data_IF_707613551790
#
_entry.id   IF_707613551790
#
_cell.length_a   1.000
_cell.length_b   1.000
_cell.length_c   1.000
_cell.angle_alpha   90.00
_cell.angle_beta   90.00
_cell.angle_gamma   90.00
#
_symmetry.space_group_name_H-M   'P 1'
#
loop_
_entity.id
_entity.type
_entity.pdbx_description
1 polymer ?
#
# COMPACT_ATOMS: atom_id res chain seq x y z
N UNK A 1 -13.61 -19.14 12.71
CA UNK A 1 -12.71 -18.31 11.79
C UNK A 1 -11.24 -17.22 13.06
N UNK A 2 -10.15 -18.05 13.47
CA UNK A 2 -9.12 -17.48 14.40
C UNK A 2 -8.56 -16.28 13.64
N UNK A 3 -8.71 -14.92 14.23
CA UNK A 3 -8.23 -13.84 13.91
C UNK A 3 -6.79 -14.23 14.39
N UNK A 4 -5.12 -13.50 13.68
CA UNK A 4 -4.36 -13.66 13.85
C UNK A 4 -3.92 -13.02 14.88
N UNK A 5 -2.90 -13.47 15.92
CA UNK A 5 -2.41 -12.42 17.34
C UNK A 5 -1.80 -11.47 17.03
N UNK A 6 -2.46 -10.09 17.63
CA UNK A 6 -1.89 -9.16 17.68
C UNK A 6 -0.65 -8.88 18.03
N UNK A 7 0.48 -9.33 18.10
CA UNK A 7 1.63 -9.07 18.66
C UNK A 7 2.49 -10.37 18.44
N UNK A 8 2.73 -9.89 16.60
CA UNK A 8 3.99 -10.96 16.08
C UNK A 8 4.63 -9.76 15.92
N UNK A 9 5.70 -9.53 16.04
CA UNK A 9 7.06 -8.62 16.11
C UNK A 9 7.63 -9.33 14.56
N UNK A 10 7.98 -10.03 14.23
CA UNK A 10 8.50 -10.46 13.05
C UNK A 10 7.61 -10.37 11.71
N UNK A 11 6.18 -10.39 12.18
CA UNK A 11 5.75 -10.08 10.92
C UNK A 11 5.60 -8.61 10.25
N UNK A 12 5.85 -7.80 11.36
CA UNK A 12 5.87 -6.58 11.06
C UNK A 12 7.14 -5.49 10.43
N UNK A 13 8.68 -6.57 10.54
CA UNK A 13 9.85 -6.26 9.91
C UNK A 13 10.04 -6.74 8.57
N UNK A 14 9.30 -7.47 7.94
CA UNK A 14 9.15 -7.84 6.62
C UNK A 14 8.24 -7.10 5.84
N UNK A 15 8.56 -5.92 5.11
CA UNK A 15 7.81 -5.42 4.44
C UNK A 15 7.11 -4.46 4.39
N UNK A 16 7.50 -3.26 5.89
CA UNK A 16 7.45 -1.53 5.30
C UNK A 16 7.75 -0.83 4.43
N UNK A 17 6.92 -0.05 4.12
CA UNK A 17 7.05 0.63 2.87
C UNK A 17 6.97 2.17 3.07
N UNK A 18 7.35 2.99 2.21
CA UNK A 18 7.26 4.63 2.61
C UNK A 18 5.84 4.56 1.84
N UNK A 19 5.35 5.67 2.64
CA UNK A 19 3.90 5.93 2.22
C UNK A 19 3.87 6.30 1.22
N UNK A 20 4.77 7.03 0.65
CA UNK A 20 4.39 7.62 -0.84
C UNK A 20 4.83 6.08 -1.65
N UNK A 21 5.28 5.18 -1.48
CA UNK A 21 5.28 4.04 -2.73
C UNK A 21 4.11 3.50 -2.36
N UNK A 22 3.46 2.89 -1.22
CA UNK A 22 2.42 2.42 -1.06
C UNK A 22 1.13 3.58 -1.74
N UNK A 23 1.19 4.39 -1.46
CA UNK A 23 0.37 5.77 -2.19
C UNK A 23 0.30 5.99 -4.07
N UNK A 24 1.78 5.58 -4.19
CA UNK A 24 1.92 5.81 -5.83
C UNK A 24 1.35 4.31 -6.57
N UNK A 25 1.53 2.84 -5.74
CA UNK A 25 1.10 1.90 -5.97
C UNK A 25 -0.59 1.87 -6.50
N UNK A 26 -1.28 2.16 -4.99
CA UNK A 26 -2.84 2.88 -5.24
C UNK A 26 -3.42 3.16 -6.11
N UNK A 27 -2.69 4.63 -6.70
CA UNK A 27 -3.01 5.12 -7.53
C UNK A 27 -2.95 4.87 -9.16
N UNK A 28 -2.14 3.58 -9.22
CA UNK A 28 -1.59 2.95 -10.59
C UNK A 28 -2.92 1.96 -10.50
N UNK A 29 -3.54 1.55 -10.19
CA UNK A 29 -4.50 0.41 -9.80
C UNK A 29 -5.82 1.35 -9.93
N UNK A 30 -5.75 2.30 -10.16
CA UNK A 30 -7.17 3.72 -10.19
C UNK A 30 -7.68 3.86 -9.05
N UNK A 31 -7.08 3.40 -7.58
CA UNK A 31 -7.43 3.97 -6.19
C UNK A 31 -7.43 5.46 -6.28
N UNK A 32 -8.40 6.02 -6.37
CA UNK A 32 -8.32 7.61 -6.21
C UNK A 32 -7.38 8.03 -4.56
N UNK A 33 -6.62 8.74 -4.18
CA UNK A 33 -5.93 8.67 -3.02
C UNK A 33 -6.08 10.76 -2.46
N UNK A 34 -6.94 10.49 -1.39
CA UNK A 34 -6.78 11.95 -1.05
C UNK A 34 -6.42 11.98 0.41
N UNK A 35 -5.57 12.81 0.61
CA UNK A 35 -4.80 13.08 1.77
C UNK A 35 -4.94 13.96 2.94
N UNK A 36 -5.27 14.09 4.68
CA UNK A 36 -5.88 15.05 5.10
C UNK A 36 -4.74 15.21 6.14
N UNK A 37 -4.18 16.33 6.53
CA UNK A 37 -2.74 16.64 7.83
C UNK A 37 -3.13 15.86 9.06
N UNK A 38 -1.90 15.37 8.88
CA UNK A 38 -1.70 14.71 10.45
C UNK A 38 -2.26 14.58 11.98
N UNK A 39 -2.83 13.41 12.03
CA UNK A 39 -3.60 13.09 13.45
C UNK A 39 -2.02 12.98 14.31
N UNK A 40 -2.61 13.14 15.74
CA UNK A 40 -2.13 13.58 16.93
C UNK A 40 -0.44 12.73 16.90
N UNK A 41 0.05 11.42 16.12
CA UNK A 41 0.81 10.73 16.35
C UNK A 41 1.71 9.83 14.96
N UNK A 42 1.18 11.28 14.13
CA UNK A 42 2.14 11.37 12.51
C UNK A 42 1.33 10.44 11.46
N UNK A 43 0.37 9.63 11.77
CA UNK A 43 -0.13 9.43 10.71
C UNK A 43 -1.01 10.48 9.96
N UNK A 44 -1.22 9.41 8.58
CA UNK A 44 -1.72 10.61 7.82
C UNK A 44 -3.27 10.01 7.70
N UNK A 45 -4.57 10.27 7.52
CA UNK A 45 -5.41 10.37 6.99
C UNK A 45 -5.69 10.13 5.77
N UNK A 46 -5.81 8.68 5.43
CA UNK A 46 -6.05 8.66 3.68
C UNK A 46 -7.47 8.07 3.23
N UNK A 47 -7.96 9.16 2.35
CA UNK A 47 -9.13 8.46 1.76
C UNK A 47 -8.89 7.38 0.68
N UNK A 48 -9.11 6.65 0.12
CA UNK A 48 -8.92 5.94 -0.96
C UNK A 48 -10.10 5.17 -1.24
N UNK A 49 -10.02 5.59 -2.68
CA UNK A 49 -11.67 5.01 -3.59
C UNK A 49 -11.64 4.56 -4.73
N UNK A 50 -11.66 3.00 -5.21
CA UNK A 50 -12.19 2.92 -6.26
C UNK A 50 -13.53 2.76 -7.01
N UNK A 51 -13.76 1.80 -7.91
CA UNK A 51 -14.82 1.79 -8.40
C UNK A 51 -15.91 1.28 -7.51
N UNK A 52 -15.88 0.00 -6.99
CA UNK A 52 -16.82 -0.58 -5.95
C UNK A 52 -16.27 -0.57 -4.51
N UNK A 53 -15.16 0.63 -4.23
CA UNK A 53 -14.76 0.13 -3.25
C UNK A 53 -14.15 1.37 -2.04
N UNK A 54 -14.81 1.74 -1.08
CA UNK A 54 -14.30 3.10 -0.31
C UNK A 54 -13.80 2.79 1.21
N UNK A 55 -12.50 3.40 1.18
CA UNK A 55 -12.28 2.92 2.77
C UNK A 55 -11.39 4.43 3.15
N UNK A 56 -11.55 4.69 4.56
CA UNK A 56 -10.29 5.86 5.48
C UNK A 56 -9.76 5.17 6.32
N UNK A 57 -8.42 5.42 5.74
CA UNK A 57 -7.45 4.47 6.46
C UNK A 57 -6.45 5.66 7.79
N UNK A 58 -5.60 5.47 8.65
CA UNK A 58 -5.23 6.64 8.82
C UNK A 58 -3.83 5.70 8.89
N UNK A 59 -2.36 5.75 7.62
CA UNK A 59 -1.56 5.28 7.63
C UNK A 59 -0.17 5.79 7.86
N UNK A 60 0.70 5.36 8.69
CA UNK A 60 1.85 5.26 9.64
C UNK A 60 3.19 5.61 8.20
N UNK A 61 4.02 6.61 8.56
CA UNK A 61 5.04 6.13 7.29
C UNK A 61 6.38 6.14 8.23
N UNK A 62 6.69 4.73 8.21
CA UNK A 62 6.45 3.97 7.04
C UNK A 62 5.09 3.11 7.43
N UNK A 63 4.28 2.34 6.31
CA UNK A 63 3.66 1.54 6.39
C UNK A 63 3.91 0.11 6.70
N UNK A 64 3.36 -0.03 7.95
CA UNK A 64 3.64 -1.87 8.17
C UNK A 64 2.97 -2.46 6.77
N UNK A 65 3.73 -3.98 6.61
CA UNK A 65 3.54 -4.97 5.74
C UNK A 65 2.40 -5.54 6.29
N UNK A 66 1.78 -5.71 7.37
CA UNK A 66 0.30 -6.18 7.67
C UNK A 66 -0.85 -5.20 6.78
N UNK A 67 -0.63 -3.52 7.06
CA UNK A 67 -1.29 -3.04 6.26
C UNK A 67 -1.40 -3.05 4.48
N UNK A 68 0.30 -3.13 4.24
CA UNK A 68 0.33 -3.52 2.88
C UNK A 68 -0.87 -4.90 2.38
N UNK A 69 -0.75 -5.45 3.31
CA UNK A 69 -1.63 -6.92 2.57
C UNK A 69 -2.95 -6.33 2.50
N UNK A 70 -3.15 -5.72 3.73
CA UNK A 70 -4.65 -5.15 3.77
C UNK A 70 -5.33 -4.77 2.61
N UNK A 71 -4.21 -3.96 2.47
CA UNK A 71 -4.79 -2.57 1.40
C UNK A 71 -4.59 -3.80 -0.12
N UNK A 72 -3.88 -4.49 -0.73
CA UNK A 72 -3.51 -5.32 -1.14
C UNK A 72 -5.14 -6.14 -1.89
N UNK A 73 -5.16 -7.04 -0.55
CA UNK A 73 -6.29 -7.79 -0.88
C UNK A 73 -7.82 -6.66 -0.75
N UNK A 74 -7.81 -5.29 -0.32
CA UNK A 74 -8.94 -4.36 -0.35
C UNK A 74 -9.42 -4.36 -1.84
N UNK A 75 -8.05 -3.79 -2.61
CA UNK A 75 -7.98 -2.94 -4.21
C UNK A 75 -7.69 -3.73 -4.99
N UNK A 76 -7.56 -5.48 -4.68
CA UNK A 76 -7.34 -6.82 -5.89
C UNK A 76 -6.06 -6.58 -6.07
N UNK A 77 -5.16 -5.49 -5.97
CA UNK A 77 -3.90 -5.18 -6.20
C UNK A 77 -2.82 -6.82 -5.88
N UNK A 78 -1.81 -7.01 -6.67
CA UNK A 78 -1.10 -8.37 -6.29
C UNK A 78 -0.48 -7.62 -5.23
N UNK A 79 0.16 -8.24 -3.94
CA UNK A 79 1.39 -7.84 -3.12
C UNK A 79 2.36 -7.47 -3.69
N UNK A 80 3.16 -7.82 -4.49
CA UNK A 80 3.85 -7.96 -5.32
C UNK A 80 4.49 -6.56 -5.99
N UNK A 81 3.13 -5.71 -6.63
CA UNK A 81 3.59 -4.96 -7.20
C UNK A 81 3.45 -3.94 -6.29
N UNK A 82 2.82 -3.58 -4.86
CA UNK A 82 3.90 -2.51 -3.89
C UNK A 82 5.02 -2.79 -3.18
N UNK A 83 6.25 -4.36 -3.70
CA UNK A 83 7.06 -4.51 -3.09
C UNK A 83 8.14 -4.01 -4.14
N UNK A 84 7.96 -4.22 -5.81
CA UNK A 84 8.56 -4.40 -6.54
C UNK A 84 8.14 -3.16 -7.55
N UNK A 85 7.11 -2.23 -7.87
CA UNK A 85 6.94 -1.29 -8.77
C UNK A 85 8.07 -0.94 -9.55
N UNK A 86 8.93 -0.20 -8.97
CA UNK A 86 9.70 0.81 -9.54
C UNK A 86 10.71 -0.23 -10.45
N UNK A 87 11.00 -1.54 -10.25
CA UNK A 87 11.36 -2.56 -10.92
C UNK A 87 10.99 -2.89 -12.12
N UNK A 88 9.30 -3.29 -12.21
CA UNK A 88 8.26 -3.45 -12.49
C UNK A 88 8.06 -2.50 -14.09
N UNK A 89 8.54 -0.90 -13.46
CA UNK A 89 8.23 -0.15 -14.50
C UNK A 89 9.60 0.29 -15.40
N UNK A 90 11.03 0.10 -14.48
CA UNK A 90 11.85 0.07 -15.74
C UNK A 90 12.35 -1.02 -16.52
N UNK A 91 11.32 -2.16 -16.36
CA UNK A 91 11.27 -3.31 -17.50
C UNK A 91 9.90 -2.90 -18.05
N UNK A 92 8.77 -2.49 -18.02
CA UNK A 92 8.13 -1.55 -18.63
C UNK A 92 8.34 -0.90 -19.82
N UNK A 93 9.50 0.13 -19.42
CA UNK A 93 9.87 1.33 -20.32
C UNK A 93 11.04 0.66 -21.33
N UNK A 94 11.86 -0.37 -21.06
CA UNK A 94 12.63 -1.20 -21.94
C UNK A 94 12.23 -1.64 -23.33
N UNK A 95 12.63 -1.38 -24.60
CA UNK A 95 12.12 -1.23 -25.56
C UNK A 95 12.64 -2.98 -25.74
N UNK A 96 11.83 -4.04 -26.63
CA UNK A 96 12.30 -5.17 -26.93
C UNK A 96 13.58 -4.88 -27.53
N UNK A 97 14.62 -5.42 -27.28
CA UNK A 97 16.07 -5.82 -27.64
C UNK A 97 15.44 -6.64 -28.98
N UNK A 98 15.61 -6.48 -30.29
CA UNK A 98 15.64 -6.42 -31.34
C UNK A 98 17.02 -7.33 -32.01
#
# INVERSE_FOLDING_TARGET
MRLPPKDDPQGDMEGRLPLEDVLTVLRRHDVSVTTEASCLDGAVCCTLISEDVSEVQFLSDPVGGVMVKYLARKFEIETVEFYYFRQLDAQRERPPLH
#
